data_IF_862181828296
#
_entry.id   IF_862181828296
#
_cell.length_a   1.000
_cell.length_b   1.000
_cell.length_c   1.000
_cell.angle_alpha   90.00
_cell.angle_beta   90.00
_cell.angle_gamma   90.00
#
_symmetry.space_group_name_H-M   'P 1'
#
loop_
_entity.id
_entity.type
_entity.pdbx_description
1 polymer ?
#
# COMPACT_ATOMS: atom_id res chain seq x y z
N UNK A 1 31.82 -7.29 42.00
CA UNK A 1 32.42 -6.99 40.90
C UNK A 1 31.26 -7.53 39.77
N UNK A 2 31.15 -8.77 39.75
CA UNK A 2 29.77 -9.32 39.06
C UNK A 2 28.72 -8.70 38.76
N UNK A 3 28.42 -8.07 39.87
CA UNK A 3 26.76 -7.38 40.03
C UNK A 3 26.88 -5.90 39.12
N UNK A 4 27.98 -5.30 38.61
CA UNK A 4 28.05 -4.05 37.95
C UNK A 4 28.16 -4.49 36.66
N UNK A 5 28.97 -5.75 36.12
CA UNK A 5 29.14 -5.46 34.76
C UNK A 5 27.39 -6.60 34.45
N UNK A 6 26.49 -7.33 35.44
CA UNK A 6 25.64 -8.00 34.78
C UNK A 6 24.82 -6.58 35.01
N UNK A 7 24.29 -5.71 35.44
CA UNK A 7 23.64 -4.55 35.55
C UNK A 7 24.20 -3.21 34.32
N UNK A 8 25.35 -3.47 33.87
CA UNK A 8 25.72 -2.72 32.61
C UNK A 8 25.07 -3.44 31.33
N UNK A 9 24.92 -4.67 31.33
CA UNK A 9 24.82 -5.42 30.39
C UNK A 9 23.21 -5.16 29.97
N UNK A 10 22.69 -5.42 31.00
CA UNK A 10 20.88 -5.35 31.50
C UNK A 10 20.96 -3.87 30.79
N UNK A 11 20.77 -3.01 30.78
CA UNK A 11 20.88 -1.15 30.50
C UNK A 11 21.29 -1.25 28.81
N UNK A 12 22.28 -1.57 28.28
CA UNK A 12 22.47 -1.87 27.04
C UNK A 12 21.74 -2.51 26.21
N UNK A 13 21.25 -3.61 26.71
CA UNK A 13 20.21 -4.47 25.87
C UNK A 13 18.89 -4.14 25.86
N UNK A 14 18.48 -3.02 27.52
CA UNK A 14 17.06 -2.27 27.29
C UNK A 14 17.63 -1.21 26.34
N UNK A 15 18.41 -0.36 26.50
CA UNK A 15 18.78 0.38 24.94
C UNK A 15 18.50 0.27 23.81
N UNK A 16 19.02 -0.72 23.60
CA UNK A 16 19.31 -1.63 22.28
C UNK A 16 17.26 -1.83 21.98
N UNK A 17 16.70 -2.51 23.01
CA UNK A 17 15.23 -2.87 22.34
C UNK A 17 14.48 -1.42 22.27
N UNK A 18 14.77 -0.65 23.11
CA UNK A 18 14.15 0.56 23.01
C UNK A 18 14.31 1.48 21.53
N UNK A 19 15.24 1.23 21.22
CA UNK A 19 15.64 1.59 19.82
C UNK A 19 15.43 0.95 18.87
N UNK A 20 15.44 -0.36 18.75
CA UNK A 20 14.38 -1.08 17.93
C UNK A 20 13.12 -1.07 17.69
N UNK A 21 12.60 -0.63 18.78
CA UNK A 21 10.74 -0.73 18.97
C UNK A 21 10.13 0.60 18.29
N UNK A 22 10.87 1.53 18.29
CA UNK A 22 11.14 2.85 18.29
C UNK A 22 11.12 3.30 16.21
N UNK A 23 12.26 1.90 16.14
CA UNK A 23 12.51 1.69 14.59
C UNK A 23 11.39 1.50 13.94
N UNK A 24 10.76 0.03 14.36
CA UNK A 24 9.96 -0.56 13.87
C UNK A 24 7.98 0.05 14.15
N UNK A 25 7.98 0.97 14.77
CA UNK A 25 7.01 1.55 14.98
C UNK A 25 6.82 2.63 14.16
N UNK A 26 8.41 3.39 13.45
CA UNK A 26 8.18 4.11 12.19
C UNK A 26 8.27 3.75 10.82
N UNK A 27 8.39 2.42 10.74
CA UNK A 27 8.01 1.98 9.75
C UNK A 27 6.97 1.31 9.25
N UNK A 28 5.90 0.83 10.51
CA UNK A 28 4.61 0.43 10.41
C UNK A 28 3.94 1.50 9.98
N UNK A 29 4.05 3.04 10.78
CA UNK A 29 3.42 3.97 10.44
C UNK A 29 3.27 4.17 9.11
N UNK A 30 4.83 4.23 8.52
CA UNK A 30 5.02 4.32 7.10
C UNK A 30 4.44 3.53 6.02
N UNK A 31 4.62 1.91 6.58
CA UNK A 31 3.55 1.71 5.33
C UNK A 31 2.36 1.90 5.08
N UNK A 32 1.84 1.98 6.18
CA UNK A 32 0.14 2.36 6.50
C UNK A 32 -0.16 3.49 5.72
N UNK A 33 0.66 4.61 5.91
CA UNK A 33 0.18 5.62 5.03
C UNK A 33 0.21 5.56 3.66
N UNK A 34 1.47 4.99 3.46
CA UNK A 34 1.48 4.36 2.08
C UNK A 34 0.77 3.75 1.71
N UNK A 35 0.04 2.92 1.97
CA UNK A 35 -0.87 1.87 1.27
C UNK A 35 -2.30 2.95 1.86
N UNK A 36 -2.30 3.47 2.46
CA UNK A 36 -3.99 4.50 2.44
C UNK A 36 -4.06 5.53 1.34
N UNK A 37 -2.32 6.03 0.88
CA UNK A 37 -2.58 7.31 0.19
C UNK A 37 -2.52 6.11 -1.41
N UNK A 38 -2.19 4.85 -1.36
CA UNK A 38 -2.13 4.14 -2.57
C UNK A 38 -3.87 3.56 -3.00
N UNK A 39 -4.38 3.23 -1.95
CA UNK A 39 -5.75 3.25 -2.10
C UNK A 39 -6.83 4.22 -2.32
N UNK A 40 -6.41 5.31 -1.39
CA UNK A 40 -6.86 6.53 -2.21
C UNK A 40 -6.74 7.09 -3.49
N UNK A 41 -5.51 6.78 -4.05
CA UNK A 41 -5.67 7.30 -5.58
C UNK A 41 -6.08 6.05 -6.12
N UNK A 42 -6.04 4.97 -5.99
CA UNK A 42 -6.49 4.09 -6.54
C UNK A 42 -8.34 3.95 -6.67
N UNK A 43 -8.86 4.35 -5.52
CA UNK A 43 -9.95 5.02 -5.66
C UNK A 43 -10.65 6.47 -6.47
N UNK A 44 -9.61 6.87 -6.22
CA UNK A 44 -9.77 8.12 -7.06
C UNK A 44 -10.09 8.14 -8.47
N UNK A 45 -8.83 7.49 -9.34
CA UNK A 45 -8.46 6.49 -10.15
C UNK A 45 -10.10 6.17 -10.71
N UNK A 46 -10.50 5.18 -10.32
CA UNK A 46 -11.36 4.01 -10.65
C UNK A 46 -12.77 5.01 -10.98
N UNK A 47 -13.04 5.70 -9.58
CA UNK A 47 -14.13 6.53 -9.46
C UNK A 47 -13.96 7.24 -11.04
N UNK A 48 -12.85 8.17 -11.13
CA UNK A 48 -13.00 9.19 -12.60
C UNK A 48 -13.15 8.06 -13.63
N UNK A 49 -12.71 6.73 -13.70
CA UNK A 49 -12.72 6.06 -14.88
C UNK A 49 -14.12 5.61 -15.24
N UNK A 50 -14.95 5.40 -13.81
CA UNK A 50 -16.20 4.80 -13.64
C UNK A 50 -17.32 6.10 -14.58
N UNK A 51 -16.86 7.50 -14.34
CA UNK A 51 -17.74 8.83 -14.41
C UNK A 51 -17.20 8.81 -16.18
N UNK A 52 -15.90 8.40 -16.52
CA UNK A 52 -16.01 8.98 -17.64
C UNK A 52 -16.74 8.53 -18.83
N UNK A 53 -17.11 9.44 -20.01
CA UNK A 53 -18.49 9.11 -21.15
C UNK A 53 -17.75 8.41 -22.26
N UNK A 54 -16.41 8.18 -22.04
CA UNK A 54 -15.40 7.63 -23.21
C UNK A 54 -15.14 6.64 -22.38
N UNK A 55 -14.99 5.56 -23.54
CA UNK A 55 -14.74 4.18 -23.34
C UNK A 55 -12.93 3.58 -22.85
N UNK A 56 -12.79 3.48 -21.44
CA UNK A 56 -11.48 3.27 -21.05
C UNK A 56 -11.30 1.85 -21.07
N UNK A 57 -10.12 1.12 -21.48
CA UNK A 57 -9.86 0.10 -21.50
C UNK A 57 -8.01 0.07 -21.16
N UNK A 58 -7.83 -0.92 -20.10
CA UNK A 58 -6.37 -0.90 -20.02
C UNK A 58 -6.45 -2.84 -20.09
N UNK A 59 -4.76 -3.01 -20.71
CA UNK A 59 -4.60 -4.39 -20.50
C UNK A 59 -3.15 -4.17 -19.96
N UNK A 60 -2.80 -5.91 -19.71
CA UNK A 60 -1.45 -5.77 -18.93
C UNK A 60 -0.56 -6.06 -20.21
N UNK A 61 0.96 -6.54 -19.65
CA UNK A 61 1.44 -6.59 -20.99
C UNK A 61 1.72 -7.98 -21.71
N UNK A 62 0.80 -9.15 -21.60
CA UNK A 62 0.27 -10.24 -22.03
C UNK A 62 -0.51 -9.59 -22.81
N UNK A 63 -1.03 -8.43 -22.69
CA UNK A 63 -2.71 -8.34 -23.28
C UNK A 63 -4.05 -8.49 -22.69
N UNK A 64 -3.86 -9.20 -21.26
CA UNK A 64 -5.15 -9.27 -20.61
C UNK A 64 -5.89 -8.01 -20.36
N UNK A 65 -7.35 -8.21 -20.27
CA UNK A 65 -7.53 -6.97 -20.40
C UNK A 65 -8.03 -6.86 -18.24
N UNK A 66 -7.17 -5.66 -18.06
CA UNK A 66 -7.44 -5.47 -16.55
C UNK A 66 -8.24 -4.76 -16.06
N UNK A 67 -8.50 -3.95 -17.00
CA UNK A 67 -9.97 -2.99 -16.85
C UNK A 67 -10.65 -2.62 -17.96
N UNK A 68 -11.95 -2.23 -17.45
CA UNK A 68 -12.82 -1.83 -18.59
C UNK A 68 -13.98 -0.91 -17.65
N UNK A 69 -14.29 0.53 -18.06
CA UNK A 69 -15.21 0.75 -17.65
C UNK A 69 -16.89 0.66 -18.33
N UNK A 70 -17.96 1.74 -17.94
CA UNK A 70 -19.01 1.13 -18.07
C UNK A 70 -19.30 1.78 -19.59
N UNK A 71 -18.64 2.71 -20.08
CA UNK A 71 -18.55 3.21 -21.58
C UNK A 71 -18.07 2.60 -22.66
N UNK A 72 -17.02 1.40 -22.13
CA UNK A 72 -16.86 0.57 -22.97
C UNK A 72 -17.70 -0.55 -23.11
N UNK A 73 -18.80 -0.73 -22.27
CA UNK A 73 -19.74 -1.74 -22.47
C UNK A 73 -20.40 -1.33 -23.59
N UNK A 74 -20.75 -0.06 -23.23
CA UNK A 74 -21.86 0.69 -23.97
C UNK A 74 -21.16 0.43 -25.12
N UNK A 75 -20.04 1.40 -25.68
CA UNK A 75 -19.07 1.07 -26.99
C UNK A 75 -19.30 -0.26 -27.82
N UNK A 76 -19.08 -0.94 -27.08
CA UNK A 76 -18.35 -2.20 -27.90
C UNK A 76 -19.40 -3.27 -27.72
N UNK A 77 -20.35 -3.13 -26.28
CA UNK A 77 -21.54 -4.08 -26.22
C UNK A 77 -21.26 -5.32 -25.61
N UNK A 78 -19.64 -5.25 -25.19
CA UNK A 78 -19.41 -6.22 -24.17
C UNK A 78 -19.17 -5.89 -22.70
N UNK A 79 -19.52 -6.60 -21.49
CA UNK A 79 -20.17 -6.56 -20.34
C UNK A 79 -18.14 -6.92 -19.67
N UNK A 80 -17.93 -6.73 -18.72
CA UNK A 80 -16.97 -7.24 -17.98
C UNK A 80 -17.22 -8.51 -17.27
N UNK A 81 -16.35 -9.40 -17.60
CA UNK A 81 -16.48 -10.51 -17.05
C UNK A 81 -15.92 -10.47 -15.33
#
# INVERSE_FOLDING_TARGET
MEESETKAKLINESKKFRQRIAELEKREIECKQIKKTSRESEKKFRAICAAAQDGIIMMDNEGNISYWNKAAQRIFGYTKK
#
